data_IF_512033201127
#
_entry.id   IF_512033201127
#
_cell.length_a   1.000
_cell.length_b   1.000
_cell.length_c   1.000
_cell.angle_alpha   90.00
_cell.angle_beta   90.00
_cell.angle_gamma   90.00
#
_symmetry.space_group_name_H-M   'P 1'
#
loop_
_entity.id
_entity.type
_entity.pdbx_description
1 polymer ?
#
# COMPACT_ATOMS: atom_id res chain seq x y z
N UNK A 1 -15.58 -0.18 -23.52
CA UNK A 1 -14.27 -0.99 -23.87
C UNK A 1 -13.65 -0.06 -22.44
N UNK A 2 -14.47 -0.88 -20.98
CA UNK A 2 -13.90 -0.48 -19.89
C UNK A 2 -12.59 -0.61 -19.59
N UNK A 3 -11.41 0.38 -19.26
CA UNK A 3 -10.09 0.24 -18.72
C UNK A 3 -10.21 -0.63 -17.93
N UNK A 4 -8.81 -1.28 -17.88
CA UNK A 4 -8.32 -2.43 -16.91
C UNK A 4 -6.91 -2.72 -17.38
N UNK A 5 -5.77 -1.87 -16.83
CA UNK A 5 -4.68 -2.49 -17.05
C UNK A 5 -3.92 -1.05 -15.78
N UNK A 6 -4.24 -0.82 -14.69
CA UNK A 6 -3.36 -0.25 -13.71
C UNK A 6 -3.31 -0.84 -12.88
N UNK A 7 -3.43 -2.66 -12.90
CA UNK A 7 -3.64 -3.59 -11.93
C UNK A 7 -2.14 -4.00 -11.31
N UNK A 8 -1.11 -3.50 -11.51
CA UNK A 8 -0.23 -3.99 -10.94
C UNK A 8 0.40 -3.30 -9.97
N UNK A 9 0.11 -1.85 -9.38
CA UNK A 9 0.89 -1.77 -8.27
C UNK A 9 -0.58 -0.94 -6.94
N UNK A 10 -1.07 -1.71 -6.39
CA UNK A 10 -1.90 -1.72 -5.62
C UNK A 10 -1.71 -2.07 -4.33
N UNK A 11 -1.68 -1.46 -3.82
CA UNK A 11 -1.19 -1.78 -2.33
C UNK A 11 -2.45 -2.48 -1.26
N UNK A 12 -1.59 -3.77 -1.31
CA UNK A 12 -2.53 -4.95 -0.50
C UNK A 12 -2.98 -4.99 0.53
N UNK A 13 -2.64 -3.70 1.19
CA UNK A 13 -3.22 -3.18 2.73
C UNK A 13 -4.16 -2.32 2.23
N UNK A 14 -4.29 -1.39 1.70
CA UNK A 14 -5.15 -0.13 1.29
C UNK A 14 -5.79 -0.04 0.04
N UNK A 15 -5.12 -0.54 -0.81
CA UNK A 15 -6.11 -0.46 -1.90
C UNK A 15 -6.22 0.42 -3.09
N UNK A 16 -4.77 1.22 -2.36
CA UNK A 16 -4.76 2.94 -3.17
C UNK A 16 -4.05 1.90 -4.43
N UNK A 17 -4.00 2.59 -5.61
CA UNK A 17 -2.99 2.38 -6.71
C UNK A 17 -2.01 3.20 -6.34
N UNK A 18 -0.64 2.53 -6.57
CA UNK A 18 0.92 3.51 -6.57
C UNK A 18 1.47 3.78 -7.42
N UNK A 19 0.65 5.20 -7.57
CA UNK A 19 1.68 5.76 -9.31
C UNK A 19 3.11 5.87 -9.34
N UNK A 20 4.03 6.21 -8.52
CA UNK A 20 5.02 6.88 -8.03
C UNK A 20 5.85 6.07 -7.08
N UNK A 21 7.33 5.53 -8.17
CA UNK A 21 8.45 4.95 -6.96
C UNK A 21 8.60 5.47 -5.56
N UNK A 22 8.30 6.91 -5.10
CA UNK A 22 8.21 7.39 -3.81
C UNK A 22 6.94 7.04 -3.39
N UNK A 23 5.90 6.61 -3.34
CA UNK A 23 4.76 5.88 -2.83
C UNK A 23 5.08 4.84 -2.29
N UNK A 24 5.57 3.97 -2.74
CA UNK A 24 6.13 2.57 -2.15
C UNK A 24 6.54 2.09 -0.59
N UNK A 25 6.31 1.26 -0.49
CA UNK A 25 6.61 0.98 1.36
C UNK A 25 8.67 0.84 0.85
N UNK A 26 8.55 0.59 2.04
CA UNK A 26 10.15 0.53 1.89
C UNK A 26 10.75 -1.22 3.27
N UNK A 27 11.03 -1.94 2.48
CA UNK A 27 11.41 -3.55 3.53
C UNK A 27 12.70 -3.07 4.70
N UNK A 28 13.01 -3.64 5.77
CA UNK A 28 13.49 -3.74 6.89
C UNK A 28 15.42 -3.44 6.10
N UNK A 29 15.37 -4.25 5.29
CA UNK A 29 16.75 -4.00 4.55
C UNK A 29 17.00 -2.27 3.32
N UNK A 30 15.97 -1.54 3.61
CA UNK A 30 15.90 -0.33 3.15
C UNK A 30 15.62 -0.35 1.36
N UNK A 31 15.04 -1.59 0.84
CA UNK A 31 14.86 -1.51 -0.69
C UNK A 31 13.51 -1.27 -0.57
N UNK A 32 12.96 -1.26 -1.85
CA UNK A 32 11.50 -1.21 -2.15
C UNK A 32 10.38 -1.56 -1.95
N UNK A 33 9.39 -2.06 -1.49
CA UNK A 33 8.60 -2.51 -1.53
C UNK A 33 7.37 -2.50 -2.19
N UNK A 34 6.92 -3.41 -3.46
CA UNK A 34 6.31 -2.90 -4.21
C UNK A 34 4.64 -3.21 -3.95
N UNK A 35 4.24 -4.42 -2.98
CA UNK A 35 3.39 -4.88 -2.17
C UNK A 35 2.66 -3.97 -1.12
N UNK A 36 3.41 -2.89 -0.61
CA UNK A 36 2.95 -2.18 0.04
C UNK A 36 2.97 -0.69 -0.20
N UNK A 37 2.20 0.33 -0.32
CA UNK A 37 2.80 1.68 -0.43
C UNK A 37 3.73 2.65 0.87
N UNK A 38 4.24 3.38 1.28
CA UNK A 38 4.93 3.97 2.25
C UNK A 38 3.80 4.56 3.53
N UNK A 39 2.93 4.39 3.36
CA UNK A 39 1.77 5.23 4.31
C UNK A 39 1.36 3.83 4.73
N UNK A 40 1.25 2.42 4.24
CA UNK A 40 0.80 1.39 4.77
C UNK A 40 2.03 0.59 5.52
N UNK A 41 3.02 0.90 4.65
CA UNK A 41 4.23 -0.12 5.37
C UNK A 41 5.53 0.69 5.02
N UNK A 42 6.70 0.90 5.89
CA UNK A 42 8.01 1.55 6.11
C UNK A 42 9.14 0.76 6.86
N UNK A 43 10.01 0.62 6.42
CA UNK A 43 11.61 0.28 7.10
C UNK A 43 10.95 -0.93 7.78
N UNK A 44 10.20 -1.93 7.04
CA UNK A 44 9.82 -3.16 7.69
C UNK A 44 8.39 -3.50 8.25
N UNK A 45 8.42 -2.39 8.32
CA UNK A 45 6.87 -2.65 10.06
C UNK A 45 5.51 -1.82 9.09
N UNK A 46 4.41 -2.18 9.50
CA UNK A 46 2.87 -1.44 8.94
C UNK A 46 3.29 -0.34 10.08
N UNK A 47 2.47 0.28 9.12
CA UNK A 47 2.26 1.73 9.41
C UNK A 47 0.41 1.79 9.80
N UNK A 48 0.37 1.21 11.02
CA UNK A 48 -0.76 1.39 11.34
C UNK A 48 -1.90 3.23 11.46
N UNK A 49 -2.55 3.34 10.48
CA UNK A 49 -2.59 5.26 10.52
C UNK A 49 -3.88 4.46 11.25
N UNK A 50 -4.79 3.71 12.11
CA UNK A 50 -5.83 4.00 13.64
C UNK A 50 -6.41 3.55 12.55
N UNK A 51 -6.66 2.53 11.25
CA UNK A 51 -8.35 2.10 10.90
C UNK A 51 -8.43 0.90 12.11
N UNK A 52 -9.60 1.98 13.15
CA UNK A 52 -9.88 0.86 14.06
C UNK A 52 -11.35 0.08 13.21
N UNK A 53 -10.74 -1.49 13.77
CA UNK A 53 -11.33 -2.39 12.99
C UNK A 53 -13.36 -1.67 12.91
N UNK A 54 -13.71 -1.11 13.44
CA UNK A 54 -15.01 -0.97 13.43
C UNK A 54 -15.76 0.01 12.33
N UNK A 55 -14.73 0.32 10.79
CA UNK A 55 -15.47 0.49 10.00
C UNK A 55 -15.73 -0.37 8.63
N UNK A 56 -15.58 -1.65 9.48
CA UNK A 56 -15.28 -2.88 8.49
C UNK A 56 -17.25 -3.75 8.39
N UNK A 57 -18.17 -2.67 9.02
CA UNK A 57 -19.59 -3.45 9.04
C UNK A 57 -20.50 -2.42 7.72
N UNK A 58 -20.95 -2.92 6.39
CA UNK A 58 -22.29 -2.71 6.18
C UNK A 58 -22.43 -3.72 5.71
#
# INVERSE_FOLDING_TARGET
MEMKFFDKNICESCGASILKLADFGTNEDGTVNTEFCHDCYQKGKFIDHGITLEQKIE
#
